data_IF_082529461633
#
_entry.id   IF_082529461633
#
_cell.length_a   1.000
_cell.length_b   1.000
_cell.length_c   1.000
_cell.angle_alpha   90.00
_cell.angle_beta   90.00
_cell.angle_gamma   90.00
#
_symmetry.space_group_name_H-M   'P 1'
#
loop_
_entity.id
_entity.type
_entity.pdbx_description
1 polymer ?
#
# COMPACT_ATOMS: atom_id res chain seq x y z
N UNK A 1 5.60 4.28 7.85
CA UNK A 1 5.02 3.27 6.35
C UNK A 1 3.76 2.71 6.82
N UNK A 2 2.68 2.70 5.91
CA UNK A 2 1.82 1.81 6.48
C UNK A 2 1.39 0.73 5.53
N UNK A 3 0.32 -0.22 6.19
CA UNK A 3 0.20 -1.67 6.23
C UNK A 3 -1.20 -1.79 5.78
N UNK A 4 -1.62 -2.18 4.27
CA UNK A 4 -2.99 -2.54 3.92
C UNK A 4 -3.93 -3.25 4.80
N UNK A 5 -5.22 -2.61 4.71
CA UNK A 5 -6.01 -3.96 5.63
C UNK A 5 -5.96 -5.10 4.68
N UNK A 6 -5.91 -5.27 3.32
CA UNK A 6 -6.37 -6.31 2.54
C UNK A 6 -5.28 -6.66 1.46
N UNK A 7 -4.90 -7.33 0.71
CA UNK A 7 -3.93 -7.52 -0.11
C UNK A 7 -4.28 -6.95 -1.48
N UNK A 8 -3.64 -6.11 -2.29
CA UNK A 8 -3.82 -5.71 -3.76
C UNK A 8 -4.67 -6.94 -4.69
N UNK A 9 -3.81 -8.37 -4.10
CA UNK A 9 -4.10 -9.57 -5.03
C UNK A 9 -5.78 -10.12 -4.52
N UNK A 10 -6.04 -9.91 -2.90
CA UNK A 10 -7.05 -10.53 -2.53
C UNK A 10 -8.48 -9.35 -3.13
N UNK A 11 -8.00 -8.30 -2.82
CA UNK A 11 -9.18 -7.53 -3.33
C UNK A 11 -9.35 -7.69 -5.05
N UNK A 12 -8.12 -7.68 -5.48
CA UNK A 12 -8.61 -7.88 -7.23
C UNK A 12 -9.59 -8.95 -7.78
N UNK A 13 -9.08 -10.07 -6.63
CA UNK A 13 -9.76 -11.33 -6.89
C UNK A 13 -11.33 -11.39 -6.30
N UNK A 14 -11.57 -10.96 -5.62
CA UNK A 14 -12.80 -10.11 -4.80
C UNK A 14 -13.53 -9.75 -6.05
N UNK A 15 -12.90 -8.59 -6.54
CA UNK A 15 -13.70 -7.46 -7.66
C UNK A 15 -13.50 -8.33 -9.14
N UNK A 16 -13.03 -9.36 -9.34
CA UNK A 16 -12.73 -10.26 -10.46
C UNK A 16 -12.11 -9.43 -11.88
N UNK A 17 -11.11 -9.37 -11.28
CA UNK A 17 -9.83 -8.26 -11.57
C UNK A 17 -8.95 -9.24 -12.42
N UNK A 18 -9.23 -10.42 -13.00
CA UNK A 18 -7.96 -11.58 -13.82
C UNK A 18 -8.97 -12.28 -14.62
N UNK A 19 -8.01 -13.53 -15.35
CA UNK A 19 -8.97 -14.01 -16.34
C UNK A 19 -9.13 -15.96 -15.72
N UNK A 20 -9.77 -16.56 -15.56
CA UNK A 20 -9.88 -17.78 -14.82
C UNK A 20 -9.33 -18.50 -16.18
N UNK A 21 -9.04 -18.04 -17.29
CA UNK A 21 -8.07 -19.14 -18.24
C UNK A 21 -6.93 -18.76 -17.88
N UNK A 22 -5.63 -17.68 -17.17
CA UNK A 22 -4.90 -17.36 -17.13
C UNK A 22 -4.31 -18.07 -15.49
N UNK A 23 -3.59 -18.97 -15.50
CA UNK A 23 -3.53 -20.27 -14.21
C UNK A 23 -2.18 -19.87 -13.95
N UNK A 24 -1.13 -19.20 -14.43
CA UNK A 24 -0.05 -18.32 -14.09
C UNK A 24 -0.64 -17.17 -13.13
N UNK A 25 -1.28 -16.52 -13.98
CA UNK A 25 -1.42 -14.93 -12.87
C UNK A 25 -2.32 -15.48 -11.64
N UNK A 26 -3.45 -16.31 -11.75
CA UNK A 26 -4.15 -16.64 -10.26
C UNK A 26 -3.21 -17.44 -9.40
N UNK A 27 -1.87 -18.28 -9.56
CA UNK A 27 -0.75 -18.43 -8.96
C UNK A 27 -0.11 -17.40 -8.40
N UNK A 28 0.14 -16.36 -8.85
CA UNK A 28 0.68 -15.13 -8.47
C UNK A 28 -0.23 -14.57 -7.52
N UNK A 29 -1.51 -14.25 -7.80
CA UNK A 29 -2.19 -13.21 -6.77
C UNK A 29 -2.51 -14.58 -5.85
N UNK A 30 -2.59 -15.70 -5.70
CA UNK A 30 -2.67 -16.56 -4.34
C UNK A 30 -1.86 -16.59 -3.89
N UNK A 31 -0.48 -16.91 -4.15
CA UNK A 31 1.18 -16.69 -3.61
C UNK A 31 1.33 -15.41 -2.86
N UNK A 32 0.71 -14.05 -3.23
CA UNK A 32 0.82 -12.73 -2.85
C UNK A 32 -0.93 -12.50 -1.87
N UNK A 33 -1.35 -13.43 -1.35
CA UNK A 33 -2.05 -13.68 -0.94
C UNK A 33 -1.70 -13.59 0.90
N UNK A 34 -2.14 -13.45 2.08
CA UNK A 34 -2.11 -13.63 2.96
C UNK A 34 -2.69 -14.80 3.55
N UNK A 35 -2.54 -15.92 4.51
CA UNK A 35 -3.16 -17.09 5.04
C UNK A 35 -4.44 -16.32 5.50
N UNK A 36 -5.06 -15.87 6.21
CA UNK A 36 -6.14 -15.30 6.19
C UNK A 36 -7.03 -15.15 5.46
N UNK A 37 -6.68 -14.41 4.39
CA UNK A 37 -7.29 -13.82 3.03
C UNK A 37 -7.39 -15.41 2.24
N UNK A 38 -6.52 -16.06 1.94
CA UNK A 38 -6.79 -17.60 1.39
C UNK A 38 -8.12 -18.35 2.16
N UNK A 39 -7.75 -18.61 3.70
CA UNK A 39 -8.73 -18.84 4.27
C UNK A 39 -10.19 -18.80 3.99
N UNK A 40 -9.99 -16.83 4.24
CA UNK A 40 -11.49 -16.65 3.90
C UNK A 40 -12.10 -16.73 2.56
N UNK A 41 -11.37 -17.08 1.80
CA UNK A 41 -11.57 -17.40 -0.30
C UNK A 41 -12.30 -19.20 0.17
N UNK A 42 -11.78 -19.49 0.93
CA UNK A 42 -11.89 -21.06 0.64
C UNK A 42 -13.38 -21.20 1.75
N UNK A 43 -13.47 -20.38 2.96
CA UNK A 43 -14.62 -20.91 3.45
C UNK A 43 -15.87 -19.57 3.71
N UNK A 44 -15.77 -18.76 3.14
CA UNK A 44 -16.75 -17.73 3.43
C UNK A 44 -17.60 -17.86 2.24
N UNK A 45 -18.95 -16.92 2.35
CA UNK A 45 -19.28 -17.01 1.10
C UNK A 45 -19.15 -15.59 0.74
N UNK A 46 -19.75 -15.51 -0.92
CA UNK A 46 -19.10 -14.15 -0.93
C UNK A 46 -19.67 -12.83 -1.11
N UNK A 47 -21.39 -13.34 -0.17
CA UNK A 47 -21.49 -12.22 0.41
C UNK A 47 -21.28 -11.71 1.55
N UNK A 48 -20.40 -12.75 1.95
CA UNK A 48 -19.77 -12.36 3.65
C UNK A 48 -18.30 -11.60 3.37
N UNK A 49 -17.54 -11.52 2.28
CA UNK A 49 -16.37 -11.17 1.80
C UNK A 49 -16.56 -9.98 1.41
N UNK A 50 -17.37 -9.75 0.90
CA UNK A 50 -17.80 -8.58 0.08
C UNK A 50 -18.62 -7.53 1.30
N UNK A 51 -19.23 -7.92 2.33
CA UNK A 51 -19.68 -7.26 3.32
C UNK A 51 -18.46 -6.92 3.99
N UNK A 52 -17.05 -7.91 4.36
CA UNK A 52 -15.83 -7.37 4.91
C UNK A 52 -15.20 -6.33 4.01
N UNK A 53 -14.99 -6.18 2.52
CA UNK A 53 -14.58 -5.41 1.80
C UNK A 53 -14.89 -4.30 2.32
N UNK A 54 -16.19 -3.99 2.28
CA UNK A 54 -16.79 -2.45 2.29
C UNK A 54 -17.09 -2.32 3.39
N UNK A 55 -16.88 -2.94 4.59
CA UNK A 55 -17.06 -2.68 5.74
C UNK A 55 -18.40 -2.40 5.77
N UNK A 56 -19.48 -3.45 5.43
CA UNK A 56 -20.57 -3.03 5.10
C UNK A 56 -21.62 -1.89 4.59
N UNK A 57 -20.88 -1.12 4.34
CA UNK A 57 -20.56 0.31 3.51
C UNK A 57 -21.69 -0.17 1.91
N UNK A 58 -21.68 -0.92 1.94
CA UNK A 58 -21.83 -0.98 0.48
C UNK A 58 -22.93 -2.52 0.06
N UNK A 59 -23.91 -2.01 -0.23
CA UNK A 59 -25.33 -3.26 -0.41
C UNK A 59 -24.62 -3.98 -1.48
N UNK A 60 -24.46 -5.62 -1.39
CA UNK A 60 -23.92 -6.58 -1.80
C UNK A 60 -25.57 -6.77 -3.18
N UNK A 61 -25.43 -5.84 -3.87
CA UNK A 61 -26.56 -5.84 -4.61
C UNK A 61 -25.98 -5.16 -6.37
N UNK A 62 -27.09 -5.71 -7.21
CA UNK A 62 -26.70 -5.02 -8.43
C UNK A 62 -25.75 -5.53 -9.64
N UNK A 63 -25.86 -5.52 -10.74
CA UNK A 63 -25.43 -6.02 -11.80
C UNK A 63 -23.49 -6.23 -12.11
N UNK A 64 -22.87 -5.13 -11.28
CA UNK A 64 -21.26 -5.72 -11.08
C UNK A 64 -21.66 -6.24 -10.21
N UNK A 65 -22.03 -6.96 -8.61
CA UNK A 65 -22.00 -7.75 -7.62
C UNK A 65 -22.42 -8.80 -8.40
N UNK A 66 -23.82 -8.97 -9.12
CA UNK A 66 -23.63 -10.55 -9.46
C UNK A 66 -22.87 -10.74 -10.49
N UNK A 67 -22.36 -10.06 -11.57
CA UNK A 67 -20.96 -10.73 -12.19
C UNK A 67 -19.64 -11.10 -11.35
N UNK A 68 -19.27 -9.82 -10.67
CA UNK A 68 -18.58 -10.41 -9.81
C UNK A 68 -18.74 -11.78 -8.67
N UNK A 69 -19.59 -11.88 -8.24
CA UNK A 69 -19.86 -12.93 -7.25
C UNK A 69 -20.18 -14.44 -8.15
N UNK A 70 -20.59 -14.30 -9.26
CA UNK A 70 -20.61 -15.50 -10.62
C UNK A 70 -18.97 -15.84 -10.41
N UNK A 71 -18.23 -15.18 -10.91
CA UNK A 71 -16.86 -15.11 -11.53
C UNK A 71 -16.46 -15.49 -10.38
N UNK A 72 -16.23 -15.11 -8.73
CA UNK A 72 -15.49 -15.68 -7.99
C UNK A 72 -16.07 -17.13 -7.99
N UNK A 73 -17.14 -17.38 -7.80
CA UNK A 73 -17.57 -18.95 -7.77
C UNK A 73 -17.17 -19.83 -8.76
N UNK A 74 -17.20 -19.29 -9.83
CA UNK A 74 -16.65 -20.06 -10.97
C UNK A 74 -14.80 -20.59 -10.87
N UNK A 75 -14.79 -19.27 -10.17
CA UNK A 75 -13.04 -19.29 -10.02
C UNK A 75 -12.68 -20.20 -8.76
N UNK A 76 -13.54 -20.38 -7.49
CA UNK A 76 -12.90 -20.53 -6.43
C UNK A 76 -12.87 -21.93 -6.29
N UNK A 77 -13.07 -22.78 -7.66
CA UNK A 77 -12.64 -24.63 -6.96
C UNK A 77 -11.53 -24.77 -7.38
N UNK A 78 -10.72 -23.62 -9.00
CA UNK A 78 -9.34 -23.87 -9.38
C UNK A 78 -8.22 -23.30 -8.44
N UNK A 79 -8.57 -21.72 -7.56
CA UNK A 79 -8.02 -21.22 -6.10
C UNK A 79 -7.77 -22.47 -5.15
N UNK A 80 -8.95 -23.29 -4.75
CA UNK A 80 -9.20 -23.73 -3.97
C UNK A 80 -7.47 -25.02 -4.07
N UNK A 81 -7.39 -25.66 -5.52
CA UNK A 81 -6.71 -27.02 -5.75
C UNK A 81 -5.69 -25.92 -5.60
N UNK A 82 -5.25 -24.96 -6.44
CA UNK A 82 -4.22 -24.31 -6.19
C UNK A 82 -3.26 -23.95 -4.96
N UNK A 83 -4.32 -23.62 -4.60
CA UNK A 83 -3.93 -23.01 -2.72
C UNK A 83 -3.70 -24.07 -2.13
N UNK A 84 -3.67 -25.48 -2.44
CA UNK A 84 -3.18 -26.22 -1.64
C UNK A 84 -2.01 -26.90 -1.49
N UNK A 85 -1.37 -26.19 -2.82
CA UNK A 85 0.32 -26.58 -3.20
C UNK A 85 0.66 -25.53 -3.56
N UNK A 86 0.54 -24.27 -3.11
CA UNK A 86 0.92 -23.12 -2.66
C UNK A 86 1.62 -22.63 -2.09
N UNK A 87 2.93 -22.17 -1.67
CA UNK A 87 3.53 -21.45 -0.15
C UNK A 87 2.90 -20.56 0.26
N UNK A 88 2.64 -20.08 1.39
CA UNK A 88 1.91 -19.16 1.89
C UNK A 88 2.67 -18.29 2.85
N UNK A 89 3.75 -17.38 2.14
CA UNK A 89 4.60 -16.76 2.53
C UNK A 89 4.62 -15.35 3.70
N UNK A 90 3.13 -14.88 3.21
CA UNK A 90 2.80 -13.77 3.98
C UNK A 90 1.61 -13.52 5.33
N UNK A 91 2.48 -12.93 6.51
CA UNK A 91 2.02 -12.93 7.26
C UNK A 91 1.09 -11.50 7.44
N UNK A 92 1.51 -10.42 6.64
CA UNK A 92 0.18 -9.37 6.33
C UNK A 92 0.05 -8.79 5.16
N UNK A 93 -0.36 -7.97 4.71
CA UNK A 93 -0.85 -7.41 3.49
C UNK A 93 0.11 -6.41 2.89
N UNK A 94 1.05 -6.02 1.82
CA UNK A 94 1.46 -5.07 1.19
C UNK A 94 1.90 -3.80 2.34
N UNK A 95 3.15 -3.69 2.82
CA UNK A 95 3.35 -2.25 3.25
C UNK A 95 3.86 -1.20 2.09
N UNK A 96 4.14 0.06 2.29
CA UNK A 96 3.97 1.25 1.59
C UNK A 96 4.15 2.20 2.05
N UNK A 97 4.49 3.18 1.22
CA UNK A 97 4.30 4.98 1.14
C UNK A 97 3.04 5.26 2.02
N UNK A 98 2.47 6.43 2.72
CA UNK A 98 1.52 6.88 2.37
C UNK A 98 1.40 7.04 0.79
N UNK A 99 -0.07 7.14 0.27
CA UNK A 99 -0.27 7.53 -1.40
C UNK A 99 -1.37 7.37 -1.46
N UNK A 100 -2.18 7.99 -2.52
CA UNK A 100 -3.44 8.12 -2.73
C UNK A 100 -3.34 8.98 -4.38
N UNK A 101 -4.75 9.33 -4.80
CA UNK A 101 -4.87 9.00 -6.06
C UNK A 101 -5.34 11.24 -6.07
N UNK A 102 -4.88 12.10 -6.93
CA UNK A 102 -5.28 13.54 -6.90
C UNK A 102 -6.29 13.89 -6.75
N UNK A 103 -6.86 14.62 -6.06
CA UNK A 103 -8.27 15.32 -6.52
C UNK A 103 -7.97 15.87 -7.93
N UNK A 104 -9.30 15.99 -8.71
CA UNK A 104 -9.56 17.36 -9.58
C UNK A 104 -8.49 18.44 -9.06
N UNK A 105 -7.58 18.91 -10.29
CA UNK A 105 -6.83 20.69 -10.40
C UNK A 105 -5.96 20.26 -8.89
N UNK A 106 -6.10 19.50 -8.07
CA UNK A 106 -5.24 19.18 -7.32
C UNK A 106 -3.03 18.97 -7.14
N UNK A 107 -2.42 19.97 -6.40
CA UNK A 107 -1.08 20.23 -6.53
C UNK A 107 -1.12 18.84 -6.38
N UNK A 108 0.70 18.27 -6.94
CA UNK A 108 1.02 16.98 -6.12
C UNK A 108 1.48 17.07 -4.75
N UNK A 109 2.15 17.98 -4.25
CA UNK A 109 2.46 18.34 -2.87
C UNK A 109 1.22 18.09 -2.00
N UNK A 110 -0.08 19.03 -2.11
CA UNK A 110 -1.13 19.11 -1.74
C UNK A 110 -1.81 17.60 -1.23
N UNK A 111 -1.60 16.77 -2.71
CA UNK A 111 -2.09 15.59 -2.77
C UNK A 111 -1.05 14.84 -1.68
N UNK A 112 -0.38 14.87 -1.75
CA UNK A 112 0.99 14.01 -0.85
C UNK A 112 0.45 14.51 0.75
N UNK A 113 0.30 15.87 0.86
CA UNK A 113 0.21 16.02 2.51
C UNK A 113 -1.57 15.72 2.62
N UNK A 114 -2.63 15.77 1.92
CA UNK A 114 -3.77 15.29 1.92
C UNK A 114 -3.66 13.11 2.41
N UNK A 115 -3.06 12.82 1.37
CA UNK A 115 -3.22 11.53 1.18
C UNK A 115 -2.07 10.89 2.83
N UNK A 116 -1.26 11.58 3.14
CA UNK A 116 -0.39 10.99 4.35
C UNK A 116 -1.31 11.67 5.66
N UNK A 117 -1.88 12.80 5.41
CA UNK A 117 -3.42 12.69 6.75
C UNK A 117 -4.01 11.59 6.71
N UNK A 118 -4.53 11.57 5.89
CA UNK A 118 -5.67 10.09 5.61
C UNK A 118 -5.36 8.72 5.84
N UNK A 119 -3.91 8.46 5.35
CA UNK A 119 -3.80 7.27 5.74
C UNK A 119 -3.06 6.85 7.31
N UNK A 120 -2.18 7.94 8.01
CA UNK A 120 -1.47 8.51 9.12
C UNK A 120 -2.17 9.26 10.35
N UNK A 121 -2.86 10.03 10.11
CA UNK A 121 -3.46 11.01 11.29
C UNK A 121 -2.27 12.44 11.06
N UNK A 122 -1.04 12.04 10.36
CA UNK A 122 -0.22 12.65 10.77
C UNK A 122 -0.47 14.54 10.14
N UNK A 123 -0.73 15.55 11.11
CA UNK A 123 -0.95 16.56 10.61
C UNK A 123 0.13 17.45 10.10
N UNK A 124 -0.13 18.29 9.16
CA UNK A 124 1.32 19.06 8.52
C UNK A 124 2.08 19.50 9.97
N UNK A 125 1.66 20.24 11.01
CA UNK A 125 2.14 20.64 11.91
C UNK A 125 3.45 19.60 12.65
N UNK A 126 3.23 18.58 11.75
CA UNK A 126 3.87 16.82 13.05
C UNK A 126 5.22 17.26 11.97
N UNK A 127 5.64 17.48 10.72
CA UNK A 127 6.34 17.23 10.23
C UNK A 127 7.10 18.83 9.07
N UNK A 128 7.96 19.00 9.06
CA UNK A 128 8.68 19.97 8.05
C UNK A 128 8.87 19.30 6.25
N UNK A 129 8.79 19.70 5.47
CA UNK A 129 8.99 18.89 4.01
C UNK A 129 10.62 20.06 4.11
N UNK A 130 11.89 18.80 3.45
CA UNK A 130 12.55 18.87 3.13
C UNK A 130 12.54 19.29 1.70
N UNK A 131 12.31 21.18 1.96
CA UNK A 131 12.30 21.70 0.26
C UNK A 131 13.38 21.64 -0.95
N UNK A 132 14.78 21.28 -0.13
CA UNK A 132 15.77 21.84 -1.28
C UNK A 132 16.15 20.43 -1.64
N UNK A 133 15.09 19.04 -1.04
CA UNK A 133 15.26 17.72 -2.10
C UNK A 133 14.17 17.35 -3.31
N UNK A 134 14.50 17.74 -4.09
CA UNK A 134 13.44 17.51 -5.67
C UNK A 134 12.39 16.09 -5.47
N UNK A 135 11.41 15.84 -5.59
CA UNK A 135 10.49 14.41 -5.12
C UNK A 135 11.04 13.36 -6.06
N UNK A 136 10.93 12.31 -5.37
CA UNK A 136 11.03 10.95 -5.90
C UNK A 136 9.95 10.59 -6.95
N UNK A 137 9.99 9.92 -8.43
CA UNK A 137 9.37 9.07 -9.26
C UNK A 137 9.20 8.15 -9.02
N UNK A 138 8.36 7.06 -8.79
CA UNK A 138 8.35 5.70 -9.11
C UNK A 138 7.72 5.63 -10.22
N UNK A 139 7.71 4.87 -11.25
CA UNK A 139 6.89 4.07 -12.37
C UNK A 139 6.63 2.59 -12.43
N UNK A 140 5.94 2.17 -12.29
CA UNK A 140 5.82 0.98 -12.68
C UNK A 140 4.35 0.12 -13.43
N UNK A 141 4.16 -0.81 -14.21
CA UNK A 141 2.89 -1.16 -14.65
C UNK A 141 2.31 -2.27 -13.19
N UNK A 142 1.44 -1.92 -12.96
CA UNK A 142 0.39 -2.78 -12.01
C UNK A 142 -0.34 -3.98 -12.77
N UNK A 143 -0.61 -4.94 -11.95
CA UNK A 143 -1.13 -6.61 -12.04
C UNK A 143 -2.35 -6.07 -13.18
N UNK A 144 -3.04 -5.10 -13.14
CA UNK A 144 -3.98 -4.92 -14.28
C UNK A 144 -3.63 -4.47 -15.43
N UNK A 145 -1.97 -4.24 -15.34
CA UNK A 145 -1.55 -3.60 -17.09
C UNK A 145 -1.76 -2.34 -16.95
N UNK A 146 -1.95 -1.45 -16.22
CA UNK A 146 -2.19 -0.32 -15.76
C UNK A 146 -1.00 0.41 -15.38
N UNK A 147 -0.56 1.65 -16.49
CA UNK A 147 0.68 2.30 -15.94
C UNK A 147 0.29 3.26 -14.18
N UNK A 148 1.39 3.29 -13.90
CA UNK A 148 1.12 3.81 -12.44
C UNK A 148 2.29 4.89 -12.14
N UNK A 149 1.78 6.12 -11.88
CA UNK A 149 2.95 6.74 -11.57
C UNK A 149 3.08 7.74 -10.19
N UNK A 150 3.82 7.66 -9.36
CA UNK A 150 3.87 8.13 -7.58
C UNK A 150 4.90 8.95 -7.75
N UNK A 151 4.58 10.07 -7.10
CA UNK A 151 5.56 11.12 -6.67
C UNK A 151 5.55 11.10 -5.24
N UNK A 152 6.99 11.36 -4.73
CA UNK A 152 7.31 11.02 -3.32
C UNK A 152 7.75 12.46 -2.89
N UNK A 153 7.34 13.03 -1.71
CA UNK A 153 7.87 14.06 -1.04
C UNK A 153 8.96 13.75 0.03
N UNK A 154 10.15 14.36 0.87
CA UNK A 154 10.64 14.03 1.75
C UNK A 154 10.08 14.89 2.83
N UNK A 155 9.83 14.58 4.12
CA UNK A 155 9.54 15.37 5.07
C UNK A 155 10.38 14.98 6.21
N UNK A 156 10.69 15.88 7.13
CA UNK A 156 11.38 15.48 9.01
C UNK A 156 10.44 15.41 9.58
N UNK A 157 9.97 14.61 10.12
CA UNK A 157 8.82 14.48 11.28
C UNK A 157 9.37 15.25 12.86
N UNK A 158 8.66 15.83 13.46
CA UNK A 158 8.96 16.39 14.54
C UNK A 158 9.26 15.13 15.57
N UNK A 159 10.02 15.16 16.98
CA UNK A 159 10.34 13.58 17.71
C UNK A 159 9.01 13.78 18.22
N UNK A 160 7.74 13.78 18.30
CA UNK A 160 6.73 13.54 19.16
C UNK A 160 5.67 13.24 17.64
N UNK A 161 6.00 12.70 16.99
CA UNK A 161 4.95 12.82 15.56
C UNK A 161 4.90 11.12 16.01
N UNK A 162 3.22 11.17 16.25
CA UNK A 162 2.51 10.42 16.32
C UNK A 162 1.95 9.65 15.29
N UNK A 163 1.97 8.61 14.15
CA UNK A 163 0.66 8.16 13.35
C UNK A 163 0.14 7.15 14.02
N UNK A 164 -1.36 7.19 13.95
CA UNK A 164 -2.24 6.41 14.36
C UNK A 164 -3.11 6.38 13.57
N UNK A 165 -4.15 4.36 13.86
CA UNK A 165 -5.51 4.39 12.97
C UNK A 165 -6.32 4.99 14.09
N UNK A 166 -7.16 5.68 14.02
CA UNK A 166 -8.43 6.32 13.98
C UNK A 166 -9.76 5.03 13.92
N UNK A 167 -10.19 4.66 14.72
CA UNK A 167 -11.14 3.70 14.76
C UNK A 167 -12.61 3.83 14.36
N UNK A 168 -12.61 4.79 14.48
CA UNK A 168 -13.71 5.91 13.93
C UNK A 168 -13.78 6.22 12.87
N UNK A 169 -12.89 6.55 12.28
CA UNK A 169 -12.44 6.82 10.42
C UNK A 169 -12.87 5.40 9.95
N UNK A 170 -13.93 5.15 8.99
CA UNK A 170 -14.08 3.94 8.39
C UNK A 170 -13.62 4.00 6.90
N UNK A 171 -13.53 5.25 6.38
CA UNK A 171 -12.59 5.02 5.26
C UNK A 171 -11.10 4.89 6.03
N UNK A 172 -10.10 5.24 6.31
CA UNK A 172 -8.66 4.60 6.87
C UNK A 172 -8.79 2.82 7.28
N UNK A 173 -9.56 2.84 8.03
CA UNK A 173 -9.65 1.36 8.55
C UNK A 173 -9.93 0.72 7.28
N UNK A 174 -10.74 1.18 6.53
CA UNK A 174 -10.90 -0.03 5.11
C UNK A 174 -9.71 0.28 4.24
N UNK A 175 -8.56 1.27 4.08
CA UNK A 175 -7.71 1.30 3.79
C UNK A 175 -6.66 0.57 4.58
N UNK A 176 -6.33 0.60 5.24
CA UNK A 176 -5.16 0.87 6.35
C UNK A 176 -5.23 -0.36 7.55
N UNK A 177 -4.22 -1.18 7.52
CA UNK A 177 -4.21 -2.38 8.72
C UNK A 177 -3.36 -1.95 9.90
N UNK A 178 -2.04 -1.36 9.63
CA UNK A 178 -1.01 -0.81 10.26
C UNK A 178 -0.45 0.64 9.70
N UNK A 179 0.14 1.07 10.86
CA UNK A 179 1.06 1.69 10.85
C UNK A 179 2.41 1.48 11.56
N UNK A 180 3.39 2.11 11.30
CA UNK A 180 4.55 1.66 11.57
C UNK A 180 5.91 2.83 11.18
N UNK A 181 6.97 3.03 12.13
CA UNK A 181 8.07 3.39 11.93
C UNK A 181 8.92 2.46 12.11
N UNK A 182 9.78 2.43 11.08
CA UNK A 182 11.00 1.14 10.77
C UNK A 182 12.23 2.19 10.56
N UNK A 183 13.33 1.08 11.07
CA UNK A 183 14.61 2.11 10.09
C UNK A 183 14.80 1.67 8.79
N UNK A 184 15.79 1.91 7.70
CA UNK A 184 15.71 1.68 6.40
C UNK A 184 15.36 0.08 6.40
N UNK A 185 16.93 -0.38 6.86
CA UNK A 185 17.23 -1.84 7.11
C UNK A 185 15.98 -2.61 7.09
N UNK A 186 14.92 -2.56 7.91
CA UNK A 186 13.92 -2.95 8.06
C UNK A 186 12.83 -2.91 7.25
N UNK A 187 12.87 -1.41 7.02
CA UNK A 187 11.46 -0.88 5.79
C UNK A 187 11.64 -1.63 4.67
N UNK A 188 13.06 -1.57 3.59
CA UNK A 188 13.26 -2.37 2.50
C UNK A 188 12.88 -3.82 2.91
N UNK A 189 12.89 -4.55 3.64
CA UNK A 189 12.47 -5.56 3.45
C UNK A 189 10.99 -6.49 3.87
N UNK A 190 10.04 -5.39 3.97
CA UNK A 190 9.15 -5.37 4.26
C UNK A 190 8.36 -5.58 2.84
N UNK A 191 9.04 -4.91 1.74
CA UNK A 191 8.48 -5.01 0.07
C UNK A 191 8.44 -6.25 -0.54
N UNK A 192 7.41 -6.36 -1.24
CA UNK A 192 7.59 -7.99 -2.00
C UNK A 192 8.44 -8.39 -2.80
N UNK A 193 8.56 -9.67 -3.56
CA UNK A 193 9.61 -9.79 -4.47
C UNK A 193 9.18 -9.20 -5.89
N UNK A 194 8.09 -8.98 -6.07
CA UNK A 194 8.02 -8.38 -7.19
C UNK A 194 7.87 -6.50 -7.32
N UNK A 195 8.01 -6.12 -6.02
CA UNK A 195 7.68 -4.48 -5.77
C UNK A 195 9.63 -4.03 -6.31
N UNK A 196 10.15 -4.43 -6.79
CA UNK A 196 11.49 -3.82 -7.30
C UNK A 196 11.71 -2.07 -7.43
N UNK A 197 10.76 -1.48 -7.75
CA UNK A 197 10.36 -0.07 -7.94
C UNK A 197 10.28 0.55 -6.46
N UNK A 198 9.19 -0.09 -5.58
CA UNK A 198 9.58 0.50 -4.27
C UNK A 198 11.09 0.33 -3.64
N UNK A 199 12.01 -0.16 -3.71
CA UNK A 199 12.99 -0.86 -3.22
C UNK A 199 14.03 0.11 -3.40
N UNK A 200 13.79 -0.04 -5.20
CA UNK A 200 14.62 1.45 -5.96
C UNK A 200 14.47 2.79 -5.15
N UNK A 201 13.09 2.87 -5.06
CA UNK A 201 12.97 4.69 -4.32
C UNK A 201 13.50 4.85 -2.78
N UNK A 202 13.01 3.64 -2.08
CA UNK A 202 13.27 3.41 -0.37
C UNK A 202 14.69 3.94 -0.49
N UNK A 203 15.69 3.33 -1.19
CA UNK A 203 17.04 3.23 -1.44
C UNK A 203 18.02 4.78 -1.60
N UNK A 204 16.91 5.29 -3.01
CA UNK A 204 17.46 6.79 -3.24
C UNK A 204 16.88 7.20 -2.09
N UNK A 205 15.68 7.32 -1.55
CA UNK A 205 15.67 8.39 -0.36
C UNK A 205 16.50 8.46 0.54
N UNK A 206 17.19 7.66 1.27
CA UNK A 206 18.31 6.73 2.25
C UNK A 206 19.50 7.68 1.99
N UNK A 207 19.92 7.50 0.03
CA UNK A 207 21.41 7.79 0.21
C UNK A 207 21.22 9.41 0.65
N UNK A 208 20.05 10.05 -0.07
CA UNK A 208 19.65 11.65 -0.05
C UNK A 208 19.66 11.76 1.15
N UNK A 209 18.72 11.39 2.00
CA UNK A 209 18.78 11.51 3.15
C UNK A 209 20.34 11.56 4.47
N UNK A 210 21.14 10.50 3.27
CA UNK A 210 22.34 10.66 4.31
C UNK A 210 23.43 11.91 3.76
N UNK A 211 23.18 12.07 2.27
CA UNK A 211 24.02 12.57 1.74
C UNK A 211 23.80 14.27 2.24
N UNK A 212 22.11 14.74 2.80
CA UNK A 212 21.67 16.27 2.77
C UNK A 212 22.66 16.51 4.43
N UNK A 213 22.24 15.29 5.25
CA UNK A 213 22.65 15.17 6.80
C UNK A 213 24.30 15.94 6.77
N UNK A 214 24.80 15.51 5.77
CA UNK A 214 26.53 14.89 5.78
C UNK A 214 26.93 17.08 5.39
N UNK A 215 26.13 17.16 4.60
CA UNK A 215 26.56 18.28 4.09
C UNK A 215 26.02 19.54 5.11
N UNK A 216 24.89 19.29 5.81
CA UNK A 216 24.21 20.25 6.46
C UNK A 216 25.48 20.28 8.17
N UNK A 217 25.76 19.55 8.22
CA UNK A 217 26.58 19.28 9.17
C UNK A 217 28.13 19.73 9.64
N UNK A 218 28.61 20.08 7.63
CA UNK A 218 30.13 20.54 7.66
C UNK A 218 29.71 22.05 7.36
N UNK A 219 28.49 22.74 7.27
CA UNK A 219 28.05 23.83 6.94
C UNK A 219 28.22 24.56 8.41
N UNK A 220 26.99 23.79 9.56
CA UNK A 220 27.13 23.81 10.81
C UNK A 220 28.32 24.13 11.41
N UNK A 221 29.38 23.64 10.96
CA UNK A 221 30.80 23.69 11.44
C UNK A 221 31.82 24.33 11.17
N UNK A 222 31.10 25.35 9.72
CA UNK A 222 32.15 26.22 9.81
C UNK A 222 31.86 27.12 9.83
N UNK A 223 30.12 27.68 10.33
CA UNK A 223 30.15 28.97 11.11
C UNK A 223 30.31 29.16 12.63
N UNK A 224 31.03 27.87 12.98
CA UNK A 224 31.12 27.91 14.47
C UNK A 224 32.70 28.36 14.50
N UNK A 225 33.43 28.39 13.27
CA UNK A 225 34.45 28.25 13.87
C UNK A 225 34.72 30.13 13.12
N UNK A 226 33.87 30.93 12.50
CA UNK A 226 34.23 32.67 12.43
C UNK A 226 33.78 32.73 13.73
#
# INVERSE_FOLDING_TARGET
MVCRKSTYCFVDFLLGKYSDKNVEYLKFMIKNMTYYERMAITTKTYEELWSDLYSKSRTPTGAFYEYVSQKFYKSRDIFIVLNSTLPCKHRHPEWGFPKGRPNQSEDPFDCASRELYEETRLNRSSYEIIRDILPFEERYVGTNGIGYRNVFFIAKANMNCIAYLDRNNTAQTREIGYIKWFPYEIAIKHFRDHEESKRCILKRVNDMVIQYRTNHKNISNQDSIS
#
